data_IF_561864418006
#
_entry.id   IF_561864418006
#
_cell.length_a   1.000
_cell.length_b   1.000
_cell.length_c   1.000
_cell.angle_alpha   90.00
_cell.angle_beta   90.00
_cell.angle_gamma   90.00
#
_symmetry.space_group_name_H-M   'P 1'
#
loop_
_entity.id
_entity.type
_entity.pdbx_description
1 polymer ?
#
# COMPACT_ATOMS: atom_id res chain seq x y z
N UNK A 1 1.64 7.39 11.93
CA UNK A 1 1.05 6.45 12.06
C UNK A 1 -0.12 6.75 13.34
N UNK A 2 -0.37 7.38 13.98
CA UNK A 2 -1.58 8.17 14.15
C UNK A 2 -2.99 7.72 13.09
N UNK A 3 -3.14 8.18 12.02
CA UNK A 3 -4.31 7.80 11.26
C UNK A 3 -4.41 6.28 11.06
N UNK A 4 -3.41 5.24 10.69
CA UNK A 4 -3.39 4.24 10.89
C UNK A 4 -4.15 3.32 12.20
N UNK A 5 -3.77 4.30 13.35
CA UNK A 5 -4.87 3.49 14.50
C UNK A 5 -5.85 3.79 14.60
N UNK A 6 -6.24 5.50 13.86
CA UNK A 6 -7.45 5.89 14.35
C UNK A 6 -8.24 5.25 13.36
N UNK A 7 -7.90 4.37 11.87
CA UNK A 7 -8.71 3.47 11.45
C UNK A 7 -8.87 2.16 12.01
N UNK A 8 -7.90 1.33 12.65
CA UNK A 8 -7.99 0.43 13.08
C UNK A 8 -8.65 0.28 14.25
N UNK A 9 -8.85 0.95 15.06
CA UNK A 9 -9.85 1.68 16.29
C UNK A 9 -11.26 2.40 16.15
N UNK A 10 -11.32 2.45 14.71
CA UNK A 10 -12.83 3.51 13.94
C UNK A 10 -12.97 4.92 15.08
N UNK A 11 -12.08 5.44 15.57
CA UNK A 11 -12.45 6.24 15.74
C UNK A 11 -13.06 7.77 15.08
N UNK A 12 -13.08 8.15 13.37
CA UNK A 12 -13.56 8.80 13.15
C UNK A 12 -13.30 10.18 13.31
N UNK A 13 -12.41 10.80 14.21
CA UNK A 13 -12.39 11.48 14.38
C UNK A 13 -12.21 12.90 14.03
N UNK A 14 -12.16 12.90 12.44
CA UNK A 14 -12.37 13.91 11.40
C UNK A 14 -12.30 12.99 9.88
N UNK A 15 -12.90 14.02 9.07
CA UNK A 15 -13.18 13.66 7.49
C UNK A 15 -12.27 12.11 6.92
N UNK A 16 -11.02 12.31 7.06
CA UNK A 16 -10.41 10.98 6.44
C UNK A 16 -10.35 9.74 7.06
N UNK A 17 -10.55 9.69 8.41
CA UNK A 17 -10.58 8.63 9.34
C UNK A 17 -11.69 8.23 9.35
N UNK A 18 -13.17 8.89 9.18
CA UNK A 18 -14.33 8.82 8.65
C UNK A 18 -14.84 8.14 7.09
N UNK A 19 -13.94 8.61 6.44
CA UNK A 19 -14.31 8.00 5.26
C UNK A 19 -13.79 6.53 4.87
N UNK A 20 -12.39 6.65 5.41
CA UNK A 20 -11.67 5.02 5.36
C UNK A 20 -12.56 4.65 6.16
N UNK A 21 -13.34 4.66 7.73
CA UNK A 21 -14.42 3.60 9.22
C UNK A 21 -15.62 3.74 7.54
N UNK A 22 -16.03 4.24 6.96
CA UNK A 22 -17.48 3.98 5.83
C UNK A 22 -16.63 3.53 4.80
N UNK A 23 -15.52 3.02 4.18
CA UNK A 23 -14.97 2.30 2.93
C UNK A 23 -14.97 0.67 3.94
N UNK A 24 -14.74 0.73 5.16
CA UNK A 24 -14.65 -0.94 5.06
C UNK A 24 -15.50 -1.26 5.38
N UNK A 25 -16.97 -0.31 6.43
CA UNK A 25 -18.41 -0.81 6.83
C UNK A 25 -18.96 -1.13 5.13
N UNK A 26 -19.19 -0.49 4.28
CA UNK A 26 -19.33 -0.98 3.09
C UNK A 26 -18.56 -1.68 2.44
N UNK A 27 -17.97 -2.49 2.91
CA UNK A 27 -16.73 -3.84 2.32
C UNK A 27 -16.40 -3.03 0.47
N UNK A 28 -16.42 -1.85 1.03
CA UNK A 28 -14.98 -0.75 -0.41
C UNK A 28 -13.71 -0.91 0.13
N UNK A 29 -13.16 -1.07 -1.54
CA UNK A 29 -11.83 -0.59 -1.31
C UNK A 29 -10.92 -0.08 -0.57
N UNK A 30 -10.46 -0.26 0.49
CA UNK A 30 -9.46 0.64 1.19
C UNK A 30 -8.18 0.40 1.15
N UNK A 31 -7.06 0.98 0.11
CA UNK A 31 -5.52 1.45 0.66
C UNK A 31 -5.08 2.24 1.39
N UNK A 32 -4.11 1.73 2.45
CA UNK A 32 -3.16 2.58 3.04
C UNK A 32 -2.12 2.31 2.99
N UNK A 33 -1.68 3.35 2.27
CA UNK A 33 0.30 3.49 1.93
C UNK A 33 0.94 3.54 3.39
N UNK A 34 1.58 2.89 4.12
CA UNK A 34 1.57 2.95 5.68
C UNK A 34 3.06 3.63 5.28
N UNK A 35 3.91 4.82 5.77
CA UNK A 35 5.24 4.62 5.75
C UNK A 35 5.96 5.16 6.72
N UNK A 36 6.38 4.13 8.04
CA UNK A 36 7.51 4.55 8.76
C UNK A 36 8.51 2.77 9.33
N UNK A 37 9.46 3.54 9.77
CA UNK A 37 11.15 2.83 10.26
C UNK A 37 11.44 3.20 11.34
N UNK A 38 11.62 2.46 12.27
CA UNK A 38 11.44 1.29 12.91
C UNK A 38 9.85 0.89 13.04
N UNK A 39 9.34 -0.35 12.89
CA UNK A 39 8.35 -0.70 13.36
C UNK A 39 8.04 -0.97 14.94
N UNK A 40 7.56 -0.24 15.74
CA UNK A 40 7.01 -1.49 16.95
C UNK A 40 5.88 -2.30 16.58
N UNK A 41 5.22 -2.66 17.85
CA UNK A 41 4.19 -3.40 18.02
C UNK A 41 3.06 -2.94 17.97
N UNK A 42 3.06 -1.67 18.46
CA UNK A 42 1.64 -1.06 17.97
C UNK A 42 1.35 -0.78 16.33
N UNK A 43 2.47 -0.55 15.99
CA UNK A 43 1.97 -0.12 14.34
C UNK A 43 1.89 -1.70 13.46
N UNK A 44 2.10 -2.93 14.10
CA UNK A 44 2.21 -4.34 13.53
C UNK A 44 0.86 -4.62 13.49
N UNK A 45 0.44 -3.99 14.71
CA UNK A 45 -0.85 -5.00 15.22
C UNK A 45 -2.10 -4.14 14.92
N UNK A 46 -1.89 -3.12 14.62
CA UNK A 46 -2.80 -1.92 13.54
C UNK A 46 -2.79 -2.46 12.31
N UNK A 47 -1.65 -2.83 11.87
CA UNK A 47 -1.59 -2.64 10.43
C UNK A 47 -2.03 -4.37 10.19
N UNK A 48 -1.52 -5.48 11.10
CA UNK A 48 -2.66 -6.49 11.16
C UNK A 48 -4.51 -6.13 11.21
N UNK A 49 -4.85 -5.60 12.28
CA UNK A 49 -6.27 -5.08 12.47
C UNK A 49 -7.00 -4.59 10.87
N UNK A 50 -6.11 -3.74 10.32
CA UNK A 50 -6.94 -3.03 9.41
C UNK A 50 -6.79 -3.98 7.93
N UNK A 51 -5.43 -5.07 7.75
CA UNK A 51 -5.79 -5.97 7.35
C UNK A 51 -6.55 -7.28 7.49
N UNK A 52 -7.03 -7.32 8.59
CA UNK A 52 -8.35 -8.73 9.35
C UNK A 52 -9.68 -7.88 9.38
N UNK A 53 -10.24 -6.29 8.42
CA UNK A 53 -11.07 -6.19 8.35
C UNK A 53 -11.01 -5.88 6.97
N UNK A 54 -10.26 -6.05 6.12
CA UNK A 54 -10.57 -6.07 4.20
C UNK A 54 -9.68 -4.96 3.89
N UNK A 55 -8.94 -3.77 4.98
CA UNK A 55 -8.34 -3.10 4.34
C UNK A 55 -6.74 -3.66 3.81
N UNK A 56 -6.26 -3.20 3.14
CA UNK A 56 -5.10 -3.51 2.00
C UNK A 56 -3.41 -2.48 2.86
N UNK A 57 -3.13 -3.06 3.41
CA UNK A 57 -2.34 -2.72 3.39
C UNK A 57 -0.36 -2.89 3.06
N UNK A 58 -0.26 -1.38 2.36
CA UNK A 58 0.72 -1.37 1.16
C UNK A 58 1.93 -0.22 1.60
N UNK A 59 2.90 -0.58 2.43
CA UNK A 59 3.90 0.23 2.77
C UNK A 59 4.62 0.17 1.44
N UNK A 60 5.07 1.60 1.52
CA UNK A 60 6.08 1.84 -0.12
C UNK A 60 7.50 1.72 0.14
N UNK A 61 7.34 0.41 -0.12
CA UNK A 61 8.74 -0.33 -0.35
C UNK A 61 9.23 -0.10 -1.85
N UNK A 62 10.25 0.31 -1.76
CA UNK A 62 10.87 0.26 -3.07
C UNK A 62 11.37 -1.19 -3.75
N UNK A 63 10.87 -1.49 -5.11
CA UNK A 63 11.20 -2.29 -5.71
C UNK A 63 12.55 -2.72 -6.32
N UNK A 64 13.78 -2.80 -6.42
CA UNK A 64 15.08 -2.41 -6.86
C UNK A 64 15.12 -3.24 -8.06
N UNK A 65 14.61 -4.56 -8.23
CA UNK A 65 14.87 -5.61 -8.76
C UNK A 65 14.39 -4.75 -10.44
N UNK A 66 13.92 -3.59 -10.88
CA UNK A 66 13.32 -3.06 -11.96
C UNK A 66 14.76 -1.99 -12.17
N UNK A 67 15.87 -2.31 -11.21
CA UNK A 67 16.89 -0.72 -11.29
C UNK A 67 16.43 0.42 -11.69
N UNK A 68 15.79 0.95 -11.01
CA UNK A 68 15.52 1.76 -11.32
C UNK A 68 16.34 3.08 -10.84
N UNK A 69 16.73 4.25 -12.19
CA UNK A 69 17.68 5.34 -11.92
C UNK A 69 17.83 6.54 -11.57
N UNK A 70 16.08 6.29 -11.60
CA UNK A 70 15.24 7.50 -10.78
C UNK A 70 15.32 8.24 -9.48
N UNK A 71 14.44 9.22 -8.40
CA UNK A 71 14.13 8.82 -7.64
C UNK A 71 12.08 8.80 -8.09
N UNK A 72 12.03 9.34 -9.29
CA UNK A 72 10.22 9.06 -10.60
C UNK A 72 10.63 7.85 -10.55
N UNK A 73 11.10 7.15 -10.88
CA UNK A 73 11.19 5.99 -10.93
C UNK A 73 10.53 4.54 -9.90
N UNK A 74 11.07 4.73 -8.90
CA UNK A 74 11.05 4.19 -7.68
C UNK A 74 9.47 4.99 -7.15
N UNK A 75 8.86 6.54 -7.52
CA UNK A 75 7.72 6.32 -7.03
C UNK A 75 6.48 6.46 -7.85
N UNK A 76 6.88 6.60 -9.03
CA UNK A 76 5.99 5.58 -10.43
C UNK A 76 5.62 4.45 -10.19
N UNK A 77 6.53 3.39 -10.04
CA UNK A 77 6.57 2.08 -9.37
C UNK A 77 5.60 2.16 -8.09
N UNK A 78 5.52 2.25 -7.28
CA UNK A 78 4.83 2.41 -6.16
C UNK A 78 3.86 2.80 -6.09
N UNK A 79 3.58 4.12 -6.89
CA UNK A 79 1.87 4.76 -7.23
C UNK A 79 1.32 3.73 -8.08
N UNK A 80 1.47 3.41 -9.05
CA UNK A 80 1.30 2.46 -10.00
C UNK A 80 0.44 1.42 -9.24
N UNK A 81 1.63 0.71 -8.31
CA UNK A 81 0.93 -0.65 -7.43
C UNK A 81 -0.31 -0.78 -6.95
N UNK A 82 -0.27 0.47 -6.23
CA UNK A 82 -1.16 0.98 -5.30
C UNK A 82 -2.17 1.71 -5.73
N UNK A 83 -2.69 2.28 -7.33
CA UNK A 83 -3.82 2.04 -7.97
C UNK A 83 -3.79 0.94 -8.36
N UNK A 84 -3.17 0.09 -9.36
CA UNK A 84 -3.99 -1.06 -9.44
C UNK A 84 -4.36 -1.91 -8.15
N UNK A 85 -3.95 -1.70 -7.45
CA UNK A 85 -4.72 -2.42 -5.73
C UNK A 85 -5.87 -1.97 -5.42
N UNK A 86 -6.45 -0.54 -6.03
CA UNK A 86 -7.81 -0.11 -6.43
C UNK A 86 -8.80 -0.64 -7.47
N UNK A 87 -8.12 -1.66 -8.28
CA UNK A 87 -8.66 -1.82 -9.53
C UNK A 87 -8.35 -1.13 -10.70
N UNK A 88 -7.49 0.09 -10.64
CA UNK A 88 -7.38 0.88 -12.18
C UNK A 88 -5.94 -0.17 -12.86
N UNK A 89 -6.31 0.15 -13.92
CA UNK A 89 -5.54 -0.21 -15.40
C UNK A 89 -4.96 0.47 -14.89
N UNK A 90 -3.13 0.28 -15.18
CA UNK A 90 -2.36 1.36 -15.28
C UNK A 90 -0.97 0.88 -16.42
N UNK A 91 -1.47 1.41 -17.90
CA UNK A 91 -0.61 0.97 -18.76
C UNK A 91 1.08 1.16 -18.50
N UNK A 92 1.71 0.36 -19.30
CA UNK A 92 3.16 0.39 -18.68
C UNK A 92 3.71 0.57 -17.96
N UNK A 93 3.01 -0.22 -16.84
CA UNK A 93 3.61 -0.40 -14.86
C UNK A 93 4.25 -1.29 -15.24
N UNK A 94 5.38 -1.63 -14.53
CA UNK A 94 6.60 -2.57 -14.85
C UNK A 94 5.86 -3.36 -13.64
N UNK A 95 5.87 -5.10 -14.27
CA UNK A 95 5.23 -6.04 -13.73
C UNK A 95 6.67 -6.68 -14.02
N UNK A 96 6.52 -7.73 -13.41
CA UNK A 96 7.22 -8.93 -12.90
C UNK A 96 7.15 -9.95 -13.78
N UNK A 97 7.67 -9.97 -14.87
CA UNK A 97 7.73 -11.39 -15.65
C UNK A 97 8.20 -12.70 -16.10
N UNK A 98 8.59 -13.08 -14.42
CA UNK A 98 9.46 -14.24 -14.27
C UNK A 98 10.40 -14.03 -15.17
N UNK A 99 11.57 -14.84 -14.04
CA UNK A 99 12.78 -14.42 -14.83
C UNK A 99 13.24 -15.61 -16.07
N UNK A 100 12.60 -14.87 -17.17
CA UNK A 100 13.01 -15.27 -18.47
C UNK A 100 13.92 -14.87 -19.13
N UNK A 101 15.34 -14.20 -18.67
CA UNK A 101 16.20 -13.68 -19.80
C UNK A 101 17.33 -14.04 -18.12
N UNK A 102 17.86 -15.22 -18.28
CA UNK A 102 19.18 -15.41 -18.40
C UNK A 102 19.58 -16.47 -18.79
N UNK A 103 19.79 -16.33 -20.33
CA UNK A 103 20.21 -17.04 -20.94
C UNK A 103 20.66 -16.14 -21.95
N UNK A 104 22.24 -16.00 -22.09
CA UNK A 104 23.49 -15.07 -22.91
C UNK A 104 23.62 -13.72 -21.73
N UNK A 105 24.74 -13.42 -21.07
CA UNK A 105 26.60 -13.77 -21.91
C UNK A 105 27.14 -13.97 -20.67
#
# INVERSE_FOLDING_TARGET
MRTLAAVAHGFADNLLTRAADVTLKERRRLVLMVRETPLNLAHLDNMRRVSEMGGIVFPPVPALYHRPQTADEIVAHSTARALGLLGLDIPNSPQWTGGAADKAV
#
